data_IF_545486093674
#
_entry.id   IF_545486093674
#
_cell.length_a   1.000
_cell.length_b   1.000
_cell.length_c   1.000
_cell.angle_alpha   90.00
_cell.angle_beta   90.00
_cell.angle_gamma   90.00
#
_symmetry.space_group_name_H-M   'P 1'
#
loop_
_entity.id
_entity.type
_entity.pdbx_description
1 polymer ?
#
# COMPACT_ATOMS: atom_id res chain seq x y z
N UNK A 1 28.98 -9.36 24.37
CA UNK A 1 28.53 -7.73 24.82
C UNK A 1 27.06 -7.69 24.87
N UNK A 2 26.73 -7.10 25.97
CA UNK A 2 24.78 -6.91 25.62
C UNK A 2 24.41 -6.26 24.73
N UNK A 3 23.70 -6.78 24.41
CA UNK A 3 22.38 -5.96 23.17
C UNK A 3 22.00 -5.12 24.03
N UNK A 4 21.76 -3.79 23.93
CA UNK A 4 21.40 -2.77 24.65
C UNK A 4 20.69 -1.48 23.98
N UNK A 5 20.92 -2.01 22.70
CA UNK A 5 19.94 -1.11 21.32
C UNK A 5 20.02 -1.46 20.16
N UNK A 6 19.05 -1.30 19.33
CA UNK A 6 18.70 -1.79 17.79
C UNK A 6 19.78 -1.57 17.07
N UNK A 7 20.90 -0.68 17.34
CA UNK A 7 22.29 -0.56 16.62
C UNK A 7 23.08 -1.69 17.26
N UNK A 8 22.74 -2.30 17.94
CA UNK A 8 23.99 -3.68 18.32
C UNK A 8 23.43 -4.66 17.58
N UNK A 9 22.68 -4.83 16.33
CA UNK A 9 21.99 -6.02 15.65
C UNK A 9 23.02 -5.78 14.63
N UNK A 10 22.86 -4.84 14.44
CA UNK A 10 24.36 -4.30 12.80
C UNK A 10 25.84 -4.44 13.26
N UNK A 11 25.93 -3.79 14.43
CA UNK A 11 27.69 -3.66 14.91
C UNK A 11 27.48 -5.23 15.04
N UNK A 12 26.73 -6.48 15.54
CA UNK A 12 27.27 -7.76 15.96
C UNK A 12 26.87 -8.62 14.70
N UNK A 13 26.16 -7.80 13.58
CA UNK A 13 25.55 -8.85 12.29
C UNK A 13 24.91 -9.46 13.22
N UNK A 14 23.88 -9.68 13.51
CA UNK A 14 22.81 -10.87 14.00
C UNK A 14 21.90 -10.84 13.40
N UNK A 15 21.42 -12.16 13.29
CA UNK A 15 19.84 -12.31 12.17
C UNK A 15 19.01 -11.92 12.96
N UNK A 16 18.24 -10.38 13.12
CA UNK A 16 17.11 -9.94 13.25
C UNK A 16 15.86 -10.70 13.15
N UNK A 17 16.00 -11.03 11.89
CA UNK A 17 14.77 -12.15 11.60
C UNK A 17 14.50 -12.95 12.17
N UNK A 18 15.67 -14.02 12.13
CA UNK A 18 15.15 -15.33 13.21
C UNK A 18 15.16 -15.14 15.05
N UNK A 19 16.21 -13.94 15.30
CA UNK A 19 15.56 -12.98 16.87
C UNK A 19 14.57 -12.97 17.32
N UNK A 20 13.58 -11.87 16.25
CA UNK A 20 12.06 -11.80 16.30
C UNK A 20 11.22 -12.82 16.24
N UNK A 21 11.63 -13.90 15.43
CA UNK A 21 10.58 -15.29 15.16
C UNK A 21 10.89 -15.79 16.83
N UNK A 22 11.97 -16.30 17.08
CA UNK A 22 12.34 -16.68 18.52
C UNK A 22 12.01 -16.27 19.44
N UNK A 23 11.96 -14.94 19.88
CA UNK A 23 10.72 -14.24 20.49
C UNK A 23 9.61 -14.28 20.23
N UNK A 24 9.27 -13.83 19.22
CA UNK A 24 7.34 -14.72 19.56
C UNK A 24 7.62 -15.90 19.82
N UNK A 25 8.49 -16.69 18.98
CA UNK A 25 7.92 -18.52 19.72
C UNK A 25 7.70 -18.85 20.89
N UNK A 26 9.04 -17.91 21.77
CA UNK A 26 9.06 -17.88 23.14
C UNK A 26 8.30 -17.03 24.05
N UNK A 27 7.16 -16.31 23.70
CA UNK A 27 6.71 -15.12 24.19
C UNK A 27 5.57 -15.77 25.14
N UNK A 28 6.01 -15.91 26.64
CA UNK A 28 5.54 -15.90 27.51
C UNK A 28 3.58 -14.81 28.06
N UNK A 29 3.84 -13.84 27.10
CA UNK A 29 2.89 -12.69 27.30
C UNK A 29 2.28 -13.01 26.09
N UNK A 30 0.91 -13.18 26.48
CA UNK A 30 -0.40 -13.39 25.38
C UNK A 30 -0.61 -11.83 24.74
N UNK A 31 -0.18 -10.95 25.58
CA UNK A 31 -0.63 -9.53 24.70
C UNK A 31 -0.03 -8.89 24.08
N UNK A 32 1.37 -9.31 24.61
CA UNK A 32 2.95 -9.01 23.54
C UNK A 32 2.37 -9.71 22.37
N UNK A 33 2.30 -10.91 21.90
CA UNK A 33 1.66 -11.53 20.71
C UNK A 33 0.64 -10.69 20.11
N UNK A 34 -0.46 -10.54 20.86
CA UNK A 34 -1.59 -10.00 20.34
C UNK A 34 -1.04 -8.42 19.97
N UNK A 35 -0.72 -7.93 20.70
CA UNK A 35 -0.31 -6.59 20.14
C UNK A 35 0.83 -6.68 18.90
N UNK A 36 1.92 -7.55 18.81
CA UNK A 36 2.44 -7.53 17.34
C UNK A 36 1.53 -8.00 16.49
N UNK A 37 1.08 -8.89 17.00
CA UNK A 37 -0.10 -9.11 15.54
C UNK A 37 -0.62 -7.77 14.74
N UNK A 38 -1.65 -7.16 15.73
CA UNK A 38 -2.20 -6.35 15.26
C UNK A 38 -1.18 -4.90 14.43
N UNK A 39 0.53 -4.75 14.92
CA UNK A 39 1.50 -4.32 14.54
C UNK A 39 1.49 -4.80 12.93
N UNK A 40 1.90 -5.84 12.84
CA UNK A 40 2.03 -6.76 11.80
C UNK A 40 0.57 -6.49 10.45
N UNK A 41 -0.39 -6.04 11.30
CA UNK A 41 -1.45 -5.99 10.48
C UNK A 41 -1.68 -4.70 9.61
N UNK A 42 -1.05 -3.85 10.69
CA UNK A 42 -0.89 -1.98 10.68
C UNK A 42 -0.10 -1.48 9.62
N UNK A 43 1.34 -2.07 9.33
CA UNK A 43 2.39 -1.77 8.99
C UNK A 43 2.23 -2.17 7.76
N UNK A 44 2.56 -0.58 6.78
CA UNK A 44 2.44 -0.33 5.56
C UNK A 44 3.67 -0.07 4.84
N UNK A 45 4.16 -0.92 3.56
CA UNK A 45 5.23 -0.56 3.15
C UNK A 45 5.04 -0.59 1.25
N UNK A 46 5.59 0.72 1.35
CA UNK A 46 5.74 1.44 -0.37
C UNK A 46 7.43 0.65 -1.05
N UNK A 47 7.26 0.14 -2.11
CA UNK A 47 7.84 0.70 -3.43
C UNK A 47 7.27 1.61 -4.66
N UNK A 48 7.74 2.73 -4.44
CA UNK A 48 7.88 3.86 -5.12
C UNK A 48 8.54 3.86 -6.66
N UNK A 49 9.29 2.31 -6.72
CA UNK A 49 9.69 1.85 -8.37
C UNK A 49 9.80 0.55 -8.35
N UNK A 50 8.40 0.19 -8.09
CA UNK A 50 8.22 -1.81 -7.72
C UNK A 50 8.53 -2.27 -9.18
N UNK A 51 8.59 -1.55 -10.22
CA UNK A 51 9.19 -2.66 -11.51
C UNK A 51 7.96 -4.08 -11.48
N UNK A 52 8.43 -5.20 -11.65
CA UNK A 52 7.79 -6.37 -11.43
C UNK A 52 7.57 -6.50 -10.02
N UNK A 53 7.70 -5.91 -9.10
CA UNK A 53 7.29 -5.83 -7.38
C UNK A 53 8.80 -7.19 -6.97
N UNK A 54 9.91 -6.87 -7.02
CA UNK A 54 10.82 -7.85 -6.54
C UNK A 54 11.33 -7.62 -5.06
N UNK A 55 11.03 -6.30 -4.65
CA UNK A 55 11.45 -5.76 -3.34
C UNK A 55 9.99 -6.04 -2.56
N UNK A 56 8.83 -5.81 -2.96
CA UNK A 56 7.25 -6.58 -2.66
C UNK A 56 7.46 -7.96 -2.16
N UNK A 57 7.74 -8.98 -2.85
CA UNK A 57 7.84 -10.10 -2.86
C UNK A 57 9.26 -10.17 -1.51
N UNK A 58 10.31 -8.95 -1.55
CA UNK A 58 11.43 -9.72 -0.20
C UNK A 58 10.77 -9.13 0.98
N UNK A 59 9.87 -8.08 0.90
CA UNK A 59 9.08 -7.90 2.05
C UNK A 59 7.92 -8.71 2.53
N UNK A 60 7.65 -9.36 1.58
CA UNK A 60 6.34 -10.62 1.80
C UNK A 60 7.18 -11.67 2.88
N UNK A 61 8.39 -12.24 2.08
CA UNK A 61 9.00 -13.34 2.53
C UNK A 61 9.51 -12.75 3.83
N UNK A 62 9.27 -11.62 4.56
CA UNK A 62 10.02 -11.20 5.79
C UNK A 62 8.57 -11.14 6.79
N UNK A 63 7.75 -10.86 5.97
CA UNK A 63 6.27 -10.86 6.91
C UNK A 63 5.72 -12.17 6.99
N UNK A 64 5.65 -12.93 6.09
CA UNK A 64 5.06 -14.33 5.95
C UNK A 64 5.17 -15.15 7.36
N UNK A 65 6.61 -15.62 8.06
CA UNK A 65 7.04 -16.14 9.11
C UNK A 65 6.88 -15.62 10.17
N UNK A 66 6.63 -14.20 10.41
CA UNK A 66 6.16 -13.49 11.45
C UNK A 66 4.51 -13.31 11.40
N UNK A 67 3.85 -13.81 10.69
CA UNK A 67 2.59 -13.80 10.49
C UNK A 67 1.88 -15.24 11.12
N UNK A 68 3.10 -16.29 10.86
CA UNK A 68 2.83 -18.16 10.95
C UNK A 68 2.90 -18.13 12.37
N UNK A 69 4.09 -17.42 13.14
CA UNK A 69 4.35 -17.66 14.17
C UNK A 69 3.44 -17.17 14.83
N UNK A 70 3.09 -15.80 14.88
CA UNK A 70 1.74 -15.39 15.64
C UNK A 70 0.29 -16.05 15.84
N UNK A 71 0.08 -16.85 14.47
CA UNK A 71 -1.48 -17.39 14.29
C UNK A 71 -0.68 -18.92 15.27
N UNK A 72 -0.24 -19.65 14.75
CA UNK A 72 0.67 -20.50 16.25
C UNK A 72 0.58 -20.40 17.54
N UNK A 73 1.00 -19.08 18.14
CA UNK A 73 1.26 -18.75 19.43
C UNK A 73 -0.31 -18.41 19.33
N UNK A 74 -1.51 -17.84 18.95
CA UNK A 74 -2.61 -17.48 19.63
C UNK A 74 -3.43 -18.73 19.72
N UNK A 75 -3.25 -19.28 18.65
CA UNK A 75 -3.79 -20.86 18.12
C UNK A 75 -3.64 -21.83 19.81
N UNK A 76 -2.77 -21.97 20.14
CA UNK A 76 -1.94 -22.73 21.53
C UNK A 76 -2.57 -22.12 22.52
N UNK A 77 -2.70 -20.97 22.86
CA UNK A 77 -3.36 -20.27 23.83
C UNK A 77 -4.73 -20.21 23.59
N UNK A 78 -5.66 -20.15 22.95
CA UNK A 78 -6.87 -19.99 22.03
C UNK A 78 -7.11 -22.01 22.76
N UNK A 79 -6.16 -23.19 22.30
CA UNK A 79 -6.45 -23.83 23.02
C UNK A 79 -6.41 -24.36 24.38
N UNK A 80 -5.66 -23.89 25.05
CA UNK A 80 -5.91 -23.26 26.98
C UNK A 80 -6.85 -22.48 27.19
N UNK A 81 -7.07 -21.55 26.66
CA UNK A 81 -8.44 -20.70 26.87
C UNK A 81 -8.94 -19.96 26.06
N UNK A 82 -10.22 -20.57 25.42
CA UNK A 82 -11.04 -20.67 24.08
C UNK A 82 -11.88 -19.10 24.36
N UNK A 83 -11.44 -18.24 25.84
CA UNK A 83 -12.00 -16.54 25.10
C UNK A 83 -10.55 -16.04 24.87
N UNK A 84 -9.08 -16.21 24.79
CA UNK A 84 -8.72 -15.52 24.26
C UNK A 84 -8.36 -15.87 23.06
N UNK A 85 -7.90 -14.85 21.68
CA UNK A 85 -7.87 -14.90 20.05
C UNK A 85 -9.01 -15.28 19.87
N UNK A 86 -10.25 -15.46 20.44
CA UNK A 86 -11.41 -16.10 19.72
C UNK A 86 -11.74 -15.06 18.09
N UNK A 87 -11.30 -13.98 18.39
CA UNK A 87 -12.38 -12.59 17.36
C UNK A 87 -10.88 -12.48 16.45
N UNK A 88 -9.93 -12.92 16.05
CA UNK A 88 -8.38 -13.40 15.02
C UNK A 88 -9.01 -14.11 14.84
N UNK A 89 -8.87 -15.92 15.46
CA UNK A 89 -9.00 -16.33 14.72
C UNK A 89 -10.44 -17.32 14.46
N UNK A 90 -11.31 -16.56 15.09
CA UNK A 90 -13.02 -16.81 13.85
C UNK A 90 -12.68 -17.17 12.97
N UNK A 91 -12.03 -15.82 11.73
CA UNK A 91 -11.71 -16.14 10.67
C UNK A 91 -11.08 -17.31 9.98
N UNK A 92 -10.03 -16.81 10.77
CA UNK A 92 -9.38 -18.26 9.86
C UNK A 92 -9.56 -19.69 10.49
N UNK A 93 -10.44 -19.82 11.32
CA UNK A 93 -10.72 -20.94 11.60
C UNK A 93 -11.97 -21.19 10.60
N UNK A 94 -13.25 -20.51 11.23
CA UNK A 94 -13.86 -20.85 9.77
C UNK A 94 -13.49 -20.92 8.40
N UNK A 95 -12.83 -19.87 8.06
CA UNK A 95 -12.92 -19.89 6.11
C UNK A 95 -11.50 -20.68 5.44
N UNK A 96 -10.22 -20.51 6.40
CA UNK A 96 -9.22 -20.62 6.17
C UNK A 96 -8.78 -21.57 6.54
N UNK A 97 -9.38 -22.47 7.67
CA UNK A 97 -8.86 -23.95 8.10
C UNK A 97 -7.99 -24.50 7.59
N UNK A 98 -8.00 -25.18 6.41
CA UNK A 98 -7.44 -25.79 5.31
C UNK A 98 -6.44 -25.24 4.46
N UNK A 99 -6.49 -23.48 4.25
CA UNK A 99 -5.69 -22.68 3.71
C UNK A 99 -4.95 -21.40 4.37
N UNK A 100 -4.64 -21.66 5.67
CA UNK A 100 -3.74 -20.52 6.65
C UNK A 100 -2.77 -20.28 5.66
N UNK A 101 -2.06 -20.35 5.17
CA UNK A 101 -1.14 -19.66 4.20
C UNK A 101 -1.20 -18.83 2.84
N UNK A 102 -2.58 -19.20 2.73
CA UNK A 102 -3.60 -18.09 1.42
C UNK A 102 -4.02 -17.28 2.41
N UNK A 103 -4.41 -17.38 3.73
CA UNK A 103 -5.06 -16.37 4.69
C UNK A 103 -3.62 -15.20 5.08
N UNK A 104 -2.49 -15.86 5.23
CA UNK A 104 -1.29 -14.81 5.59
C UNK A 104 -0.79 -13.76 4.54
N UNK A 105 -0.95 -14.72 2.60
CA UNK A 105 -0.74 -14.34 1.69
C UNK A 105 -1.59 -13.03 1.17
N UNK A 106 -2.76 -13.18 1.63
CA UNK A 106 -4.11 -12.30 1.37
C UNK A 106 -3.79 -11.17 2.11
N UNK A 107 -3.51 -11.60 3.43
CA UNK A 107 -3.52 -10.33 4.32
C UNK A 107 -2.51 -9.50 4.41
N UNK A 108 -1.18 -9.96 4.16
CA UNK A 108 -0.02 -8.95 3.64
C UNK A 108 -0.07 -8.67 2.38
N UNK A 109 -0.58 -8.89 1.51
CA UNK A 109 -0.87 -8.32 0.04
C UNK A 109 -2.33 -7.23 0.50
N UNK A 110 -3.13 -7.72 1.12
CA UNK A 110 -3.80 -6.48 1.11
C UNK A 110 -3.64 -4.94 2.23
N UNK A 111 -2.78 -5.39 3.05
CA UNK A 111 -3.30 -4.48 4.38
C UNK A 111 -1.14 -3.71 4.26
N UNK A 112 -0.32 -4.59 3.91
CA UNK A 112 1.04 -4.03 3.89
C UNK A 112 1.80 -3.79 2.89
N UNK A 113 0.93 -4.22 1.01
CA UNK A 113 2.27 -3.95 0.44
C UNK A 113 1.56 -2.91 -0.52
N UNK A 114 2.07 -2.10 -0.92
CA UNK A 114 2.08 -0.87 -1.96
C UNK A 114 2.59 -0.75 -3.12
N UNK A 115 2.97 -0.58 -4.06
CA UNK A 115 3.65 -0.14 -4.70
C UNK A 115 3.10 0.59 -6.47
N UNK A 116 4.18 1.31 -6.78
CA UNK A 116 3.81 2.42 -8.01
C UNK A 116 5.06 2.34 -8.90
N UNK A 117 4.59 2.13 -10.22
CA UNK A 117 6.03 2.24 -11.12
C UNK A 117 5.09 3.11 -12.39
N UNK A 118 6.17 3.48 -12.84
CA UNK A 118 5.80 4.35 -14.07
C UNK A 118 5.56 3.46 -15.24
N UNK A 119 5.39 2.52 -15.42
CA UNK A 119 4.90 1.40 -16.51
C UNK A 119 4.14 0.24 -16.41
N UNK A 120 2.87 0.29 -17.02
CA UNK A 120 1.77 -0.18 -17.01
C UNK A 120 2.29 -1.79 -17.06
N UNK A 121 2.87 -2.54 -17.50
CA UNK A 121 3.32 -3.36 -17.82
C UNK A 121 3.60 -4.26 -16.49
N UNK A 122 5.24 -3.12 -16.18
CA UNK A 122 5.27 -3.80 -14.70
C UNK A 122 4.55 -3.89 -13.47
N UNK A 123 3.68 -3.17 -13.37
CA UNK A 123 2.56 -2.55 -12.40
C UNK A 123 1.99 -4.00 -12.25
N UNK A 124 1.54 -4.76 -13.83
CA UNK A 124 0.55 -5.87 -14.26
C UNK A 124 1.32 -7.52 -13.98
N UNK A 125 2.56 -7.06 -14.53
CA UNK A 125 3.44 -7.79 -13.68
C UNK A 125 3.65 -8.35 -12.08
N UNK A 126 4.09 -7.30 -11.41
CA UNK A 126 3.97 -7.23 -10.45
C UNK A 126 3.06 -7.96 -9.16
N UNK A 127 1.46 -7.30 -9.96
CA UNK A 127 0.24 -8.05 -9.05
C UNK A 127 0.20 -9.46 -9.68
N UNK A 128 0.33 -9.79 -11.34
CA UNK A 128 0.51 -11.69 -11.59
C UNK A 128 1.21 -12.53 -10.35
N UNK A 129 2.26 -11.90 -10.06
CA UNK A 129 3.58 -12.59 -9.32
C UNK A 129 3.13 -12.51 -7.97
N UNK A 130 2.64 -11.62 -7.15
CA UNK A 130 1.77 -11.39 -5.80
C UNK A 130 0.75 -12.29 -6.09
N UNK A 131 -0.31 -12.78 -7.29
CA UNK A 131 -1.27 -13.60 -7.38
C UNK A 131 -1.13 -14.68 -7.17
N UNK A 132 0.07 -15.37 -8.30
CA UNK A 132 0.35 -16.32 -8.14
C UNK A 132 1.27 -17.47 -7.14
N UNK A 133 2.43 -16.50 -6.34
CA UNK A 133 2.42 -17.03 -5.12
C UNK A 133 1.57 -17.44 -3.94
N UNK A 134 0.31 -16.28 -4.06
CA UNK A 134 -0.67 -16.81 -2.93
C UNK A 134 -1.99 -18.09 -3.61
N UNK A 135 -1.96 -18.38 -4.89
CA UNK A 135 -2.60 -19.25 -5.60
C UNK A 135 -2.03 -20.39 -5.78
N UNK A 136 -0.62 -20.52 -5.38
CA UNK A 136 0.09 -21.65 -5.33
C UNK A 136 0.29 -22.21 -4.28
N UNK A 137 0.19 -22.08 -3.08
CA UNK A 137 0.01 -22.27 -1.41
C UNK A 137 -1.71 -22.66 -1.38
N UNK A 138 -2.83 -22.90 -2.58
CA UNK A 138 -4.30 -22.75 -2.17
C UNK A 138 -4.38 -24.71 -1.85
N UNK A 139 -4.79 -25.30 -0.88
CA UNK A 139 -4.92 -26.42 -1.17
C UNK A 139 -6.96 -26.42 -1.37
N UNK A 140 -7.16 -27.24 -3.00
CA UNK A 140 -8.63 -27.45 -2.97
C UNK A 140 -9.67 -28.14 -2.26
N UNK A 141 -10.67 -27.94 -1.81
CA UNK A 141 -11.63 -29.26 -1.55
C UNK A 141 -12.89 -29.61 -2.26
N UNK A 142 -12.80 -30.57 -2.97
CA UNK A 142 -13.20 -31.22 -3.78
C UNK A 142 -14.74 -31.00 -3.56
N UNK A 143 -15.12 -31.07 -2.43
CA UNK A 143 -16.51 -31.74 -1.80
C UNK A 143 -17.21 -30.22 -1.62
N UNK A 144 -16.92 -29.04 -1.35
CA UNK A 144 -17.10 -27.71 -1.27
C UNK A 144 -17.18 -27.11 -2.88
N UNK A 145 -18.43 -26.47 -2.58
CA UNK A 145 -18.61 -25.34 -3.42
C UNK A 145 -17.55 -24.33 -4.02
N UNK A 146 -17.33 -24.49 -5.44
CA UNK A 146 -16.05 -23.49 -6.15
C UNK A 146 -14.88 -23.58 -5.67
N UNK A 147 -14.78 -25.44 -4.88
CA UNK A 147 -13.78 -26.06 -4.32
C UNK A 147 -13.12 -25.54 -3.44
N UNK A 148 -14.20 -25.02 -2.41
CA UNK A 148 -13.63 -24.24 -1.23
C UNK A 148 -12.81 -22.87 -1.34
N UNK A 149 -12.50 -22.00 -2.58
CA UNK A 149 -11.53 -21.83 -3.06
C UNK A 149 -12.71 -20.03 -3.12
N UNK A 150 -11.81 -19.11 -2.01
CA UNK A 150 -12.29 -17.44 -2.16
C UNK A 150 -11.90 -16.90 -3.68
N UNK A 151 -12.52 -15.59 -4.12
CA UNK A 151 -12.14 -15.35 -5.14
C UNK A 151 -10.89 -13.95 -4.81
N UNK A 152 -9.80 -14.03 -5.91
CA UNK A 152 -8.75 -13.37 -5.45
C UNK A 152 -9.64 -12.05 -5.31
N UNK A 153 -8.25 -11.41 -4.24
CA UNK A 153 -8.42 -9.97 -3.78
C UNK A 153 -7.68 -9.11 -4.99
N UNK A 154 -8.74 -8.07 -5.08
CA UNK A 154 -8.09 -6.80 -5.55
C UNK A 154 -7.22 -5.97 -5.28
N UNK A 155 -6.57 -5.75 -6.36
CA UNK A 155 -4.95 -5.13 -5.29
C UNK A 155 -4.82 -3.90 -6.23
N UNK A 156 -5.85 -3.17 -7.40
CA UNK A 156 -5.15 -2.38 -8.47
C UNK A 156 -5.36 -0.95 -7.45
N UNK A 157 -5.93 -1.08 -5.91
CA UNK A 157 -5.29 0.45 -5.25
C UNK A 157 -4.26 0.35 -4.69
N UNK A 158 -3.59 -0.46 -4.67
CA UNK A 158 -2.57 -1.34 -3.60
C UNK A 158 -1.16 -0.94 -4.67
N UNK A 159 -1.09 -1.78 -6.07
CA UNK A 159 -0.53 -1.28 -7.07
C UNK A 159 -0.65 -0.63 -8.22
N UNK A 160 -0.16 0.61 -7.90
CA UNK A 160 -0.64 1.85 -9.12
C UNK A 160 0.67 1.98 -10.16
N UNK A 161 -0.46 2.74 -10.90
CA UNK A 161 0.69 3.24 -12.69
C UNK A 161 0.50 4.78 -12.33
N UNK A 162 1.99 5.52 -12.57
CA UNK A 162 2.45 6.84 -12.50
C UNK A 162 3.84 6.97 -12.28
N UNK A 163 4.20 8.52 -12.78
CA UNK A 163 4.97 9.18 -12.24
C UNK A 163 5.01 9.43 -10.94
N UNK A 164 5.79 8.68 -9.61
CA UNK A 164 6.05 9.11 -8.48
C UNK A 164 6.56 10.81 -8.26
N UNK A 165 7.64 11.34 -8.80
CA UNK A 165 7.78 12.64 -8.97
C UNK A 165 7.20 13.58 -9.95
N UNK A 166 6.43 13.68 -10.20
CA UNK A 166 4.98 14.43 -10.95
C UNK A 166 3.92 14.69 -10.06
N UNK A 167 3.49 15.48 -9.21
CA UNK A 167 2.23 15.62 -8.52
C UNK A 167 2.32 16.32 -7.05
N UNK A 168 1.26 16.30 -6.52
CA UNK A 168 0.95 16.59 -5.48
C UNK A 168 1.64 15.79 -4.32
N UNK A 169 2.76 15.73 -3.26
CA UNK A 169 2.85 14.70 -2.31
C UNK A 169 2.06 14.96 -1.13
N UNK A 170 1.72 15.60 -0.72
CA UNK A 170 1.42 16.41 0.34
C UNK A 170 0.69 17.64 0.72
N UNK A 171 -0.58 17.88 1.12
CA UNK A 171 -1.32 18.95 1.58
C UNK A 171 -0.71 20.58 1.70
N UNK A 172 0.80 19.95 2.28
CA UNK A 172 1.21 21.38 2.38
C UNK A 172 1.87 21.86 0.82
N UNK A 173 2.56 21.10 0.12
CA UNK A 173 2.66 21.33 -1.86
C UNK A 173 1.42 21.82 -2.13
N UNK A 174 0.22 21.39 -1.67
CA UNK A 174 -1.08 22.02 -2.49
C UNK A 174 -1.07 23.04 -1.93
N UNK A 175 -0.78 23.43 -1.08
CA UNK A 175 -1.33 24.96 -0.43
C UNK A 175 0.07 25.99 -0.69
N UNK A 176 0.82 25.49 -1.05
CA UNK A 176 2.05 26.23 -1.43
C UNK A 176 1.70 26.86 -2.98
N UNK A 177 1.04 26.06 -3.66
CA UNK A 177 0.60 25.97 -5.07
C UNK A 177 -0.34 27.08 -5.02
N UNK A 178 -1.24 26.65 -3.79
CA UNK A 178 -2.44 28.29 -3.65
C UNK A 178 -2.31 29.61 -3.34
N UNK A 179 -1.06 29.46 -3.08
CA UNK A 179 -0.43 30.91 -2.33
C UNK A 179 -0.67 31.57 -3.57
N UNK A 180 -0.30 31.17 -4.80
CA UNK A 180 -0.58 32.20 -5.99
C UNK A 180 -1.95 32.08 -7.01
N UNK A 181 -2.32 33.36 -7.35
CA UNK A 181 -3.47 33.43 -8.20
C UNK A 181 -4.65 34.56 -7.03
N UNK A 182 -5.81 33.62 -7.96
CA UNK A 182 -7.18 34.92 -7.14
C UNK A 182 -7.50 33.74 -5.66
N UNK A 183 -7.39 34.35 -4.58
CA UNK A 183 -8.13 33.87 -3.34
C UNK A 183 -9.16 33.01 -3.47
N UNK A 184 -10.06 33.38 -4.07
CA UNK A 184 -11.53 33.03 -3.84
C UNK A 184 -11.70 32.05 -5.13
N UNK A 185 -11.00 31.79 -5.72
CA UNK A 185 -10.96 30.64 -6.49
C UNK A 185 -10.15 29.52 -6.01
N UNK A 186 -8.85 30.08 -5.22
CA UNK A 186 -8.25 28.86 -4.37
C UNK A 186 -8.95 28.67 -3.54
N UNK A 187 -9.70 29.29 -2.97
CA UNK A 187 -10.59 28.57 -1.47
C UNK A 187 -11.60 27.52 -2.03
N UNK A 188 -12.22 27.89 -2.93
CA UNK A 188 -13.03 26.97 -3.73
C UNK A 188 -12.52 25.84 -4.16
N UNK A 189 -11.21 26.20 -4.84
CA UNK A 189 -10.52 24.84 -5.05
C UNK A 189 -10.04 23.38 -4.62
N UNK A 190 -9.43 24.19 -3.09
CA UNK A 190 -9.13 23.38 -2.10
C UNK A 190 -9.99 22.91 -0.77
N UNK A 191 -11.39 23.23 -0.79
CA UNK A 191 -12.62 22.76 -0.33
C UNK A 191 -13.21 22.03 -1.52
N UNK A 192 -13.22 22.14 -3.01
CA UNK A 192 -13.35 20.97 -3.77
C UNK A 192 -12.76 19.55 -3.89
N UNK A 193 -11.20 19.83 -3.28
CA UNK A 193 -10.06 18.76 -3.13
C UNK A 193 -10.52 18.24 -1.64
N UNK A 194 -10.75 18.96 -0.83
CA UNK A 194 -10.83 18.30 0.19
C UNK A 194 -12.20 17.22 0.48
N UNK A 195 -13.33 17.77 -0.20
CA UNK A 195 -14.58 17.11 0.14
C UNK A 195 -14.32 15.82 -1.07
N UNK A 196 -13.64 16.05 -2.17
CA UNK A 196 -13.23 15.14 -3.26
C UNK A 196 -11.98 13.71 -2.15
N UNK A 197 -11.29 14.34 -1.35
CA UNK A 197 -10.35 13.47 -0.55
C UNK A 197 -11.19 12.53 0.35
N UNK A 198 -12.02 13.25 1.35
CA UNK A 198 -13.11 12.63 1.94
C UNK A 198 -13.98 11.64 1.51
N UNK A 199 -14.69 11.76 0.16
CA UNK A 199 -15.41 11.07 -0.58
C UNK A 199 -14.93 10.13 -1.05
N UNK A 200 -13.41 10.07 -1.65
CA UNK A 200 -12.23 9.02 -2.14
C UNK A 200 -11.95 7.88 -0.70
N UNK A 201 -11.64 9.02 0.39
CA UNK A 201 -11.32 8.06 1.94
C UNK A 201 -12.76 7.06 2.40
N UNK A 202 -13.83 7.21 2.02
CA UNK A 202 -14.91 6.92 2.59
C UNK A 202 -15.67 5.36 1.39
N UNK A 203 -15.11 6.04 0.45
CA UNK A 203 -15.19 4.86 -0.72
C UNK A 203 -14.31 3.49 -0.88
N UNK A 204 -12.60 3.86 -0.28
CA UNK A 204 -12.03 3.26 -0.20
C UNK A 204 -12.28 2.40 0.84
N UNK A 205 -12.57 2.98 2.18
CA UNK A 205 -12.88 2.61 3.22
C UNK A 205 -14.21 1.17 3.23
N UNK A 206 -15.32 1.39 2.41
CA UNK A 206 -16.48 0.64 2.23
C UNK A 206 -15.73 -0.67 1.04
N UNK A 207 -14.92 0.05 0.27
CA UNK A 207 -14.43 -1.49 -0.81
C UNK A 207 -13.66 -2.26 0.34
N UNK A 208 -12.46 -1.78 1.12
CA UNK A 208 -11.84 -2.51 1.60
C UNK A 208 -12.46 -3.15 2.65
N UNK A 209 -13.78 -3.12 3.18
CA UNK A 209 -14.82 -3.30 4.22
C UNK A 209 -15.32 -4.52 3.55
N UNK A 210 -15.76 -4.45 2.32
CA UNK A 210 -16.20 -5.43 1.23
C UNK A 210 -15.24 -6.59 0.98
N UNK A 211 -13.96 -6.13 0.37
CA UNK A 211 -13.09 -7.04 0.26
C UNK A 211 -12.40 -8.01 1.55
N UNK A 212 -12.35 -7.64 2.65
CA UNK A 212 -12.44 -8.29 4.01
C UNK A 212 -13.10 -8.81 4.16
N UNK A 213 -14.67 -8.89 4.33
CA UNK A 213 -15.67 -9.39 4.78
C UNK A 213 -16.18 -10.43 3.93
N UNK A 214 -15.82 -10.71 2.78
CA UNK A 214 -15.90 -11.62 1.43
C UNK A 214 -17.56 -12.56 1.57
N UNK A 215 -18.48 -11.47 2.17
CA UNK A 215 -19.43 -12.03 1.50
C UNK A 215 -19.94 -12.38 -0.25
N UNK A 216 -20.64 -13.38 -0.30
CA UNK A 216 -20.23 -13.74 -1.80
C UNK A 216 -20.89 -13.01 -2.60
N UNK A 217 -21.35 -11.26 -2.46
CA UNK A 217 -21.75 -10.61 -3.36
C UNK A 217 -20.88 -9.85 -3.92
N UNK A 218 -20.58 -10.48 -5.07
CA UNK A 218 -20.23 -10.13 -6.46
C UNK A 218 -20.68 -8.31 -6.82
N UNK A 219 -21.54 -8.48 -6.44
CA UNK A 219 -22.20 -6.94 -7.15
C UNK A 219 -21.89 -5.66 -6.09
N UNK A 220 -21.92 -6.19 -4.63
CA UNK A 220 -21.62 -5.20 -3.81
C UNK A 220 -20.10 -4.69 -4.42
N UNK A 221 -19.47 -5.98 -4.32
CA UNK A 221 -17.75 -5.64 -4.32
C UNK A 221 -17.32 -4.54 -6.01
N UNK A 222 -18.21 -4.91 -7.17
CA UNK A 222 -17.87 -4.32 -7.96
C UNK A 222 -18.52 -2.74 -7.50
N UNK A 223 -19.83 -2.54 -7.12
CA UNK A 223 -20.14 -1.33 -6.96
C UNK A 223 -19.14 -0.59 -6.21
N UNK A 224 -18.72 -1.05 -4.85
CA UNK A 224 -18.11 -0.46 -4.52
C UNK A 224 -16.99 -0.08 -4.71
N UNK A 225 -15.46 -1.02 -6.23
CA UNK A 225 -15.05 -0.90 -7.03
C UNK A 225 -15.00 0.19 -7.21
N UNK A 226 -16.43 0.15 -8.31
CA UNK A 226 -16.60 0.95 -9.40
C UNK A 226 -16.42 2.41 -8.81
N UNK A 227 -17.15 3.17 -7.45
CA UNK A 227 -17.36 3.95 -6.73
C UNK A 227 -15.46 4.44 -6.50
N UNK A 228 -15.55 3.74 -5.94
CA UNK A 228 -14.15 4.14 -5.42
C UNK A 228 -12.86 4.94 -6.90
N UNK A 229 -12.90 4.03 -7.61
CA UNK A 229 -12.20 4.40 -9.10
C UNK A 229 -12.85 5.28 -9.86
N UNK A 230 -14.04 5.64 -9.59
CA UNK A 230 -14.72 7.34 -10.22
C UNK A 230 -14.45 8.34 -9.03
N UNK A 231 -14.34 8.19 -7.89
CA UNK A 231 -13.93 9.20 -7.18
C UNK A 231 -12.54 9.46 -7.06
N UNK A 232 -11.48 8.47 -7.59
CA UNK A 232 -10.04 8.82 -7.18
C UNK A 232 -9.80 9.33 -8.87
N UNK A 233 -10.38 8.49 -10.16
CA UNK A 233 -10.24 9.30 -11.20
C UNK A 233 -10.55 11.44 -11.21
N UNK A 234 -11.60 11.16 -10.76
CA UNK A 234 -12.43 12.75 -10.51
C UNK A 234 -11.28 13.77 -10.11
N UNK A 235 -11.04 13.41 -8.38
CA UNK A 235 -10.16 13.67 -7.80
C UNK A 235 -8.75 14.13 -8.62
N UNK A 236 -7.94 12.85 -9.30
CA UNK A 236 -6.75 13.06 -9.60
C UNK A 236 -7.35 13.85 -11.14
N UNK A 237 -7.83 13.76 -11.75
CA UNK A 237 -7.95 14.88 -12.98
C UNK A 237 -8.39 16.24 -12.42
N UNK A 238 -8.63 16.81 -11.16
CA UNK A 238 -9.06 17.88 -10.80
C UNK A 238 -7.65 18.59 -10.10
N UNK A 239 -6.65 17.86 -9.66
CA UNK A 239 -5.24 18.01 -9.47
C UNK A 239 -4.49 18.25 -10.74
N UNK A 240 -4.82 17.03 -11.46
CA UNK A 240 -4.12 17.10 -12.93
C UNK A 240 -4.22 18.73 -13.56
N UNK A 241 -5.10 19.19 -13.63
CA UNK A 241 -5.46 20.48 -14.24
C UNK A 241 -4.94 21.45 -13.72
N UNK A 242 -5.29 21.75 -12.34
CA UNK A 242 -4.19 22.35 -11.35
C UNK A 242 -3.13 22.46 -11.62
N UNK A 243 -2.04 21.03 -11.21
CA UNK A 243 -1.14 21.04 -11.56
C UNK A 243 -0.97 21.43 -13.04
N UNK A 244 -1.44 20.92 -14.14
CA UNK A 244 -0.63 21.87 -15.65
C UNK A 244 -0.81 23.09 -15.48
N UNK A 245 -1.66 23.93 -14.98
CA UNK A 245 -1.59 25.27 -14.95
C UNK A 245 -0.18 26.15 -14.26
N UNK A 246 -0.01 25.31 -13.04
CA UNK A 246 1.08 25.73 -12.17
C UNK A 246 2.70 25.54 -13.01
N UNK A 247 2.94 24.43 -13.64
CA UNK A 247 3.99 23.80 -14.47
C UNK A 247 4.10 23.14 -16.05
N UNK A 248 2.90 23.51 -16.57
CA UNK A 248 2.65 23.41 -18.10
C UNK A 248 2.92 24.81 -19.12
N UNK A 249 2.73 25.03 -20.03
CA UNK A 249 2.26 26.17 -20.69
C UNK A 249 1.11 26.66 -20.86
N UNK A 250 -0.15 26.00 -19.84
CA UNK A 250 -1.17 26.33 -19.21
C UNK A 250 -2.39 26.63 -20.87
N UNK A 251 -1.76 26.19 -21.93
CA UNK A 251 -2.58 26.13 -23.21
C UNK A 251 -3.62 24.67 -23.25
N UNK A 252 -4.98 24.95 -23.24
CA UNK A 252 -5.78 23.88 -22.95
C UNK A 252 -5.42 22.73 -24.00
N UNK A 253 -5.36 22.82 -24.91
CA UNK A 253 -4.91 22.18 -26.52
C UNK A 253 -3.91 20.87 -25.99
N UNK A 254 -2.89 21.63 -25.38
CA UNK A 254 -2.04 20.19 -24.62
C UNK A 254 -2.02 19.55 -23.55
N UNK A 255 -2.86 19.89 -22.58
CA UNK A 255 -3.28 19.21 -21.68
C UNK A 255 -3.35 17.52 -21.62
N UNK A 256 -3.97 17.22 -22.68
CA UNK A 256 -3.93 15.62 -22.66
C UNK A 256 -2.65 14.74 -23.21
N UNK A 257 -2.04 15.82 -24.09
CA UNK A 257 -0.14 15.12 -24.38
C UNK A 257 0.56 15.50 -23.15
N UNK A 258 0.36 16.48 -22.63
CA UNK A 258 1.25 16.64 -21.17
C UNK A 258 0.66 15.47 -20.45
N UNK A 259 -0.39 15.35 -19.70
CA UNK A 259 -1.15 14.06 -18.90
C UNK A 259 -0.01 13.05 -19.18
N UNK A 260 -0.44 12.27 -20.73
CA UNK A 260 0.09 11.19 -21.49
C UNK A 260 1.74 11.03 -20.99
N UNK A 261 2.42 12.71 -21.36
CA UNK A 261 3.94 12.40 -21.02
C UNK A 261 4.45 12.19 -19.96
N UNK A 262 3.78 12.60 -19.25
CA UNK A 262 4.17 13.32 -17.68
C UNK A 262 4.07 12.12 -16.47
N UNK A 263 2.21 11.42 -16.89
CA UNK A 263 1.58 10.39 -16.00
C UNK A 263 1.83 11.04 -14.81
N UNK A 264 1.27 12.14 -14.35
CA UNK A 264 0.99 12.81 -12.70
C UNK A 264 0.70 11.47 -11.23
N UNK A 265 1.48 11.38 -10.66
CA UNK A 265 0.85 11.01 -9.77
C UNK A 265 0.77 11.22 -8.24
N UNK A 266 -0.46 11.73 -7.47
CA UNK A 266 -0.79 12.38 -6.63
C UNK A 266 -1.25 11.65 -5.42
N UNK A 267 0.16 11.69 -4.77
CA UNK A 267 0.11 10.63 -3.55
C UNK A 267 -0.95 10.80 -2.35
N UNK A 268 -0.87 12.31 -2.38
CA UNK A 268 -2.29 12.99 -1.69
C UNK A 268 -3.38 12.57 -1.74
N UNK A 269 -3.85 11.96 -3.40
CA UNK A 269 -4.81 11.46 -3.92
C UNK A 269 -4.71 10.19 -3.72
N UNK A 270 -4.06 9.04 -3.86
CA UNK A 270 -3.54 7.73 -4.62
C UNK A 270 -3.65 6.94 -3.17
N UNK A 271 -3.33 7.31 -2.27
CA UNK A 271 -3.05 7.10 -0.78
C UNK A 271 -3.25 7.88 0.61
N UNK A 272 -4.48 8.73 0.11
CA UNK A 272 -5.42 9.38 1.51
C UNK A 272 -5.16 9.03 2.61
N UNK A 273 -5.67 8.00 2.55
CA UNK A 273 -5.58 7.48 4.29
C UNK A 273 -4.54 7.30 4.92
N UNK A 274 -3.25 6.81 3.78
CA UNK A 274 -1.98 6.27 4.55
C UNK A 274 -1.45 8.02 4.56
N UNK A 275 -1.31 8.59 3.92
CA UNK A 275 -1.16 10.00 4.01
C UNK A 275 -1.31 11.08 4.93
N UNK A 276 -2.87 10.77 4.77
CA UNK A 276 -3.32 12.13 6.12
C UNK A 276 -3.76 11.31 7.48
N UNK A 277 -4.32 9.55 7.50
CA UNK A 277 -4.36 9.23 8.69
C UNK A 277 -3.47 8.74 9.75
N UNK A 278 -2.09 7.95 8.75
CA UNK A 278 -0.96 8.14 9.04
C UNK A 278 0.03 8.25 9.33
N UNK A 279 0.13 9.51 8.54
CA UNK A 279 1.30 10.67 8.87
C UNK A 279 2.18 10.28 7.35
N UNK A 280 1.68 8.87 6.83
CA UNK A 280 2.89 8.33 5.84
C UNK A 280 3.01 6.73 6.16
N UNK A 281 3.75 6.31 4.76
CA UNK A 281 4.25 4.90 5.47
C UNK A 281 4.85 4.59 5.90
N UNK A 282 5.15 3.13 6.67
CA UNK A 282 5.73 3.15 7.72
C UNK A 282 7.71 2.18 6.78
N UNK A 283 7.14 1.98 5.99
CA UNK A 283 8.78 1.48 5.69
C UNK A 283 8.44 2.12 4.14
N UNK A 284 9.87 1.96 3.44
CA UNK A 284 10.32 2.87 2.10
C UNK A 284 11.56 1.91 1.75
N UNK A 285 10.94 0.66 0.43
CA UNK A 285 11.71 0.09 0.27
C UNK A 285 11.73 0.07 -1.69
N UNK A 286 12.99 -0.03 -1.90
CA UNK A 286 13.05 0.59 -3.86
C UNK A 286 14.20 0.22 -3.94
N UNK A 287 13.97 0.35 -5.66
CA UNK A 287 15.58 0.65 -6.08
C UNK A 287 15.44 1.71 -7.22
N UNK A 288 15.13 2.74 -7.15
CA UNK A 288 15.20 3.96 -8.19
C UNK A 288 15.78 3.89 -9.19
N UNK A 289 15.17 4.43 -10.41
CA UNK A 289 16.28 4.51 -11.88
C UNK A 289 17.45 5.18 -11.89
N UNK A 290 18.52 4.76 -11.94
CA UNK A 290 20.11 5.57 -12.12
C UNK A 290 20.01 6.27 -13.56
N UNK A 291 18.99 7.61 -13.60
CA UNK A 291 18.95 8.55 -14.80
C UNK A 291 19.39 9.74 -14.03
N UNK A 292 19.94 10.39 -15.36
CA UNK A 292 21.03 11.78 -14.77
C UNK A 292 19.84 12.88 -14.97
N UNK A 293 19.68 13.65 -13.83
CA UNK A 293 18.97 14.70 -13.62
C UNK A 293 18.82 15.48 -15.06
N UNK A 294 20.17 15.73 -16.22
CA UNK A 294 19.87 16.20 -17.23
C UNK A 294 19.58 15.91 -18.04
N UNK A 295 18.62 14.56 -18.11
CA UNK A 295 17.71 13.69 -19.15
C UNK A 295 16.42 13.47 -18.56
N UNK A 296 15.79 14.58 -17.58
CA UNK A 296 14.62 14.67 -16.99
C UNK A 296 14.26 15.77 -17.37
N UNK A 297 12.51 15.80 -17.92
CA UNK A 297 12.30 16.74 -18.57
C UNK A 297 11.22 17.52 -17.84
N UNK A 298 10.72 16.83 -16.46
CA UNK A 298 9.85 17.50 -15.85
C UNK A 298 10.55 18.40 -14.29
N UNK A 299 9.61 18.97 -13.93
CA UNK A 299 10.70 20.36 -12.73
C UNK A 299 10.87 19.40 -11.42
N UNK A 300 11.90 18.91 -10.90
CA UNK A 300 12.29 18.72 -9.93
C UNK A 300 12.99 19.33 -8.83
N UNK A 301 12.93 20.73 -9.19
CA UNK A 301 13.09 21.57 -7.93
C UNK A 301 13.02 21.66 -6.59
N UNK A 302 11.76 20.95 -6.35
CA UNK A 302 11.12 20.75 -5.15
C UNK A 302 11.87 19.64 -3.94
N UNK A 303 12.89 19.16 -4.72
CA UNK A 303 13.49 17.63 -4.53
C UNK A 303 14.84 18.10 -3.67
N UNK A 304 14.89 18.22 -2.04
CA UNK A 304 16.48 18.47 -1.79
C UNK A 304 17.41 17.63 -1.75
N UNK A 305 17.35 16.73 -2.50
CA UNK A 305 18.53 15.52 -3.32
C UNK A 305 19.49 16.11 -4.48
N UNK A 306 18.16 17.44 -5.17
CA UNK A 306 18.42 17.75 -6.84
C UNK A 306 20.01 18.46 -6.69
N UNK A 307 21.17 18.50 -6.37
CA UNK A 307 22.60 17.85 -5.85
C UNK A 307 23.02 17.25 -6.21
N UNK A 308 22.86 15.88 -6.21
CA UNK A 308 23.10 14.68 -6.56
C UNK A 308 23.29 14.11 -7.59
N UNK A 309 22.54 14.93 -8.85
CA UNK A 309 22.68 14.78 -10.17
C UNK A 309 22.08 13.95 -10.81
N UNK A 310 21.92 12.47 -9.79
CA UNK A 310 20.51 11.71 -10.54
C UNK A 310 19.82 11.48 -9.73
N UNK A 311 18.69 10.58 -10.63
CA UNK A 311 16.93 10.46 -9.84
C UNK A 311 17.21 9.61 -8.45
N UNK A 312 18.18 8.56 -8.64
CA UNK A 312 18.54 7.20 -7.83
C UNK A 312 18.79 8.19 -5.65
N UNK A 313 18.86 9.58 -6.20
CA UNK A 313 19.38 10.43 -4.63
C UNK A 313 17.68 11.25 -4.35
N UNK A 314 17.19 11.02 -5.28
CA UNK A 314 15.42 11.69 -4.83
C UNK A 314 14.61 10.99 -3.98
#
# INVERSE_FOLDING_TARGET
GDITNFTDFTTYNLDVRQFVYDLLLNADDHHFVAHFYHALQNITIIDPTCGSGAFLFAAMNILEPLYEVCIERMEQWHEENANLFKDELEEINRKYRSNRQYFIYKSIILRNLYGVDLMVEATEIAKLRLFLKMVAVVDVNLREPNLGLDPLPDIDFNIRCGNTLVGYATEAELEKDLQYGDMFANLEFKSRVEDGMDKAARAFNIFKQVQLRQEDDMTAFKEAKQELRSRLLSLSETLNQRLYFAIGDGRPEYYEAWKNIHKPFHWLAEFYEIIHDNGGFDVIIGNPPYVSLSEVTYNIDKYSCKPCGDLYAL
#
